data_IF_071235025868
#
_entry.id   IF_071235025868
#
_cell.length_a   1.000
_cell.length_b   1.000
_cell.length_c   1.000
_cell.angle_alpha   90.00
_cell.angle_beta   90.00
_cell.angle_gamma   90.00
#
_symmetry.space_group_name_H-M   'P 1'
#
loop_
_entity.id
_entity.type
_entity.pdbx_description
1 polymer ?
#
# COMPACT_ATOMS: atom_id res chain seq x y z
N UNK A 1 -38.78 -9.64 -57.92
CA UNK A 1 -37.92 -10.00 -56.73
C UNK A 1 -36.31 -9.11 -55.88
N UNK A 2 -35.49 -8.53 -57.60
CA UNK A 2 -34.36 -7.85 -57.30
C UNK A 2 -34.79 -6.53 -56.46
N UNK A 3 -35.40 -6.03 -56.33
CA UNK A 3 -36.39 -4.94 -55.59
C UNK A 3 -36.52 -4.91 -54.16
N UNK A 4 -36.89 -6.48 -53.94
CA UNK A 4 -36.97 -6.60 -52.41
C UNK A 4 -35.95 -7.54 -51.96
N UNK A 5 -34.80 -7.72 -52.70
CA UNK A 5 -33.97 -8.20 -51.96
C UNK A 5 -32.86 -6.67 -51.33
N UNK A 6 -32.95 -6.15 -52.84
CA UNK A 6 -32.33 -4.51 -52.03
C UNK A 6 -32.67 -4.04 -51.03
N UNK A 7 -34.01 -3.82 -50.86
CA UNK A 7 -34.72 -3.21 -49.50
C UNK A 7 -33.86 -4.01 -47.83
N UNK A 8 -34.14 -5.62 -48.37
CA UNK A 8 -33.64 -6.50 -46.85
C UNK A 8 -32.29 -5.99 -46.77
N UNK A 9 -31.25 -5.90 -48.43
CA UNK A 9 -30.06 -5.56 -47.58
C UNK A 9 -29.60 -3.71 -46.87
N UNK A 10 -30.66 -3.16 -47.43
CA UNK A 10 -30.53 -1.70 -47.03
C UNK A 10 -31.14 -1.60 -45.57
N UNK A 11 -32.19 -2.46 -45.26
CA UNK A 11 -32.63 -2.58 -43.77
C UNK A 11 -31.09 -3.30 -42.84
N UNK A 12 -31.04 -4.09 -43.29
CA UNK A 12 -29.96 -4.81 -42.61
C UNK A 12 -28.26 -4.40 -42.52
N UNK A 13 -27.78 -3.57 -43.47
CA UNK A 13 -27.12 -2.52 -43.44
C UNK A 13 -27.32 -1.37 -42.44
N UNK A 14 -28.31 -0.59 -42.02
CA UNK A 14 -29.02 0.23 -40.95
C UNK A 14 -28.88 -0.29 -39.61
N UNK A 15 -29.49 -1.73 -39.59
CA UNK A 15 -29.44 -2.37 -38.04
C UNK A 15 -28.07 -2.65 -37.67
N UNK A 16 -26.72 -2.94 -38.38
CA UNK A 16 -25.44 -2.88 -37.91
C UNK A 16 -24.44 -2.12 -37.83
N UNK A 17 -25.10 -0.46 -37.61
CA UNK A 17 -24.38 0.59 -37.28
C UNK A 17 -24.70 0.96 -36.33
N UNK A 18 -25.54 0.36 -35.11
CA UNK A 18 -25.83 0.49 -33.72
C UNK A 18 -24.39 0.21 -32.91
N UNK A 19 -23.90 1.51 -32.63
CA UNK A 19 -22.92 1.64 -31.59
C UNK A 19 -21.38 1.13 -31.72
N UNK A 20 -20.50 1.44 -32.21
CA UNK A 20 -18.94 1.40 -32.47
C UNK A 20 -18.73 2.42 -30.40
N UNK A 21 -19.42 2.04 -29.12
CA UNK A 21 -19.08 2.76 -28.56
C UNK A 21 -17.51 3.01 -28.40
N UNK A 22 -16.77 3.78 -28.60
CA UNK A 22 -15.36 3.81 -27.85
C UNK A 22 -15.40 4.01 -26.31
N UNK A 23 -14.64 2.75 -25.94
CA UNK A 23 -14.56 2.89 -24.65
C UNK A 23 -13.99 3.81 -24.33
N UNK A 24 -14.33 4.85 -23.24
CA UNK A 24 -13.48 5.69 -22.62
C UNK A 24 -12.30 5.34 -22.16
N UNK A 25 -11.10 6.23 -22.66
CA UNK A 25 -9.77 5.40 -22.53
C UNK A 25 -9.38 5.45 -20.87
N UNK A 26 -8.57 4.78 -20.34
CA UNK A 26 -7.95 4.47 -19.22
C UNK A 26 -7.11 5.39 -18.55
N UNK A 27 -7.87 5.58 -17.43
CA UNK A 27 -6.92 6.99 -16.73
C UNK A 27 -6.60 6.61 -15.76
N UNK A 28 -7.22 5.44 -14.49
CA UNK A 28 -6.13 4.81 -13.85
C UNK A 28 -6.29 3.47 -14.12
N UNK A 29 -5.47 2.62 -13.15
CA UNK A 29 -5.65 0.86 -12.96
C UNK A 29 -5.79 0.66 -11.27
N UNK A 30 -6.31 0.01 -10.94
CA UNK A 30 -6.11 -0.63 -10.28
C UNK A 30 -5.06 -1.30 -9.43
N UNK A 31 -4.23 -1.23 -8.28
CA UNK A 31 -3.13 -2.03 -8.10
C UNK A 31 -3.50 -2.01 -6.87
N UNK A 32 -4.57 -2.63 -6.23
CA UNK A 32 -5.11 -3.59 -5.09
C UNK A 32 -6.47 -3.49 -4.65
N UNK A 33 -7.08 -4.29 -4.84
CA UNK A 33 -8.37 -3.53 -3.98
C UNK A 33 -8.57 -5.21 -3.47
N UNK A 34 -9.04 -5.07 -1.92
CA UNK A 34 -8.77 -5.96 -1.04
C UNK A 34 -10.28 -5.76 -0.04
N UNK A 35 -11.07 -6.60 0.00
CA UNK A 35 -12.23 -6.40 0.54
C UNK A 35 -13.72 -6.03 -0.29
N UNK A 36 -14.85 -6.19 -0.45
CA UNK A 36 -16.10 -5.38 -0.87
C UNK A 36 -15.82 -4.45 -1.81
N UNK A 37 -15.43 -4.07 -2.88
CA UNK A 37 -15.11 -2.74 -3.59
C UNK A 37 -15.72 -3.32 -4.96
N UNK A 38 -16.56 -1.76 -5.33
CA UNK A 38 -17.47 -2.31 -6.56
C UNK A 38 -16.88 -0.55 -7.31
N UNK A 39 -17.08 -0.70 -8.47
CA UNK A 39 -16.68 0.19 -9.52
C UNK A 39 -18.28 0.38 -10.08
N UNK A 40 -18.56 1.87 -10.26
CA UNK A 40 -19.72 1.90 -10.89
C UNK A 40 -19.30 2.53 -12.08
N UNK A 41 -19.58 2.54 -13.21
CA UNK A 41 -19.27 2.85 -14.17
C UNK A 41 -19.82 4.25 -14.74
N UNK A 42 -19.73 5.22 -15.38
CA UNK A 42 -20.07 6.10 -16.61
C UNK A 42 -21.90 5.62 -16.54
N UNK A 43 -21.93 4.40 -17.25
CA UNK A 43 -23.23 3.88 -17.39
C UNK A 43 -23.87 3.73 -16.18
N UNK A 44 -23.62 4.01 -15.09
CA UNK A 44 -24.60 3.10 -13.80
C UNK A 44 -24.22 1.93 -13.81
N UNK A 45 -23.21 0.82 -14.53
CA UNK A 45 -23.00 -0.31 -14.39
C UNK A 45 -22.38 -0.65 -12.97
N UNK A 46 -22.49 -1.44 -11.87
CA UNK A 46 -22.04 -1.74 -11.02
C UNK A 46 -20.79 -3.48 -10.97
N UNK A 47 -19.53 -3.39 -11.13
CA UNK A 47 -19.14 -4.17 -11.22
C UNK A 47 -17.89 -3.96 -10.25
N UNK A 48 -17.34 -5.61 -9.87
CA UNK A 48 -16.26 -5.97 -8.53
C UNK A 48 -14.86 -5.23 -9.14
N UNK A 49 -14.39 -4.26 -7.97
CA UNK A 49 -13.28 -3.51 -8.63
C UNK A 49 -12.17 -4.70 -7.95
N UNK A 50 -11.53 -5.28 -8.93
CA UNK A 50 -10.13 -6.02 -8.57
C UNK A 50 -8.95 -5.33 -9.78
N UNK A 51 -7.71 -6.37 -8.72
CA UNK A 51 -6.51 -5.61 -9.52
C UNK A 51 -6.75 -5.79 -10.84
N UNK A 52 -5.82 -4.77 -11.40
CA UNK A 52 -5.77 -4.63 -12.48
C UNK A 52 -6.97 -4.62 -13.43
N UNK A 53 -7.90 -4.01 -12.50
CA UNK A 53 -8.78 -3.43 -13.34
C UNK A 53 -8.96 -2.01 -13.81
N UNK A 54 -9.33 -1.00 -15.29
CA UNK A 54 -8.92 -0.21 -15.51
C UNK A 54 -10.29 0.90 -15.16
N UNK A 55 -9.48 1.87 -15.12
CA UNK A 55 -10.86 2.92 -14.52
C UNK A 55 -10.62 3.94 -15.80
N UNK A 56 -11.92 4.73 -15.90
CA UNK A 56 -12.32 5.67 -16.96
C UNK A 56 -12.98 7.04 -16.15
N UNK A 57 -12.96 7.63 -17.22
CA UNK A 57 -13.57 9.20 -16.37
C UNK A 57 -15.14 8.62 -16.39
N UNK A 58 -15.70 9.41 -15.19
CA UNK A 58 -16.76 8.83 -14.72
C UNK A 58 -17.06 8.08 -13.98
N UNK A 59 -16.27 7.12 -13.08
CA UNK A 59 -15.95 6.07 -12.68
C UNK A 59 -15.97 6.56 -11.18
N UNK A 60 -16.98 5.38 -10.50
CA UNK A 60 -17.34 6.06 -9.01
C UNK A 60 -16.87 4.81 -8.37
N UNK A 61 -15.60 4.85 -7.62
CA UNK A 61 -15.49 3.23 -6.15
C UNK A 61 -16.04 3.48 -5.42
N UNK A 62 -16.73 2.70 -4.76
CA UNK A 62 -17.03 2.26 -3.22
C UNK A 62 -16.34 1.02 -3.10
N UNK A 63 -16.07 1.50 -2.00
CA UNK A 63 -15.04 0.58 -0.90
C UNK A 63 -16.40 0.24 0.41
N UNK A 64 -16.78 -1.20 0.65
CA UNK A 64 -17.30 -1.27 2.17
C UNK A 64 -16.41 -1.19 3.18
N UNK A 65 -17.21 -1.70 4.58
CA UNK A 65 -16.75 -1.59 5.20
C UNK A 65 -15.32 -2.48 5.90
N UNK A 66 -14.85 -3.38 5.11
CA UNK A 66 -13.58 -3.97 5.33
C UNK A 66 -12.41 -3.60 4.33
N UNK A 67 -12.85 -2.93 3.17
CA UNK A 67 -12.58 -2.94 2.29
C UNK A 67 -10.93 -1.67 1.73
N UNK A 68 -10.19 -1.81 0.97
CA UNK A 68 -9.13 -0.92 0.74
C UNK A 68 -8.72 -1.07 -0.85
N UNK A 69 -9.09 0.67 -1.14
CA UNK A 69 -8.23 0.17 -2.83
C UNK A 69 -7.18 0.57 -3.47
N UNK A 70 -6.12 0.39 -3.59
CA UNK A 70 -5.15 1.57 -4.33
C UNK A 70 -5.41 1.37 -5.87
N UNK A 71 -5.49 2.97 -6.52
CA UNK A 71 -5.66 3.21 -7.54
C UNK A 71 -4.30 4.17 -7.71
N UNK A 72 -3.87 3.32 -9.36
CA UNK A 72 -2.09 4.21 -10.24
C UNK A 72 -2.90 5.06 -11.57
N UNK A 73 -2.95 6.24 -11.29
CA UNK A 73 -3.05 7.28 -12.64
C UNK A 73 -2.15 7.06 -13.71
N UNK A 74 -2.43 7.60 -14.45
CA UNK A 74 -1.37 7.61 -16.03
C UNK A 74 -0.17 8.18 -15.54
N UNK A 75 -0.38 9.26 -14.79
CA UNK A 75 0.40 9.85 -14.42
C UNK A 75 1.44 9.52 -13.18
N UNK A 76 1.54 8.42 -12.60
CA UNK A 76 1.76 8.18 -11.69
C UNK A 76 1.66 8.34 -10.13
N UNK A 77 0.41 9.01 -10.35
CA UNK A 77 -0.46 9.78 -9.01
C UNK A 77 -0.80 8.49 -8.69
N UNK A 78 -1.15 7.80 -7.07
CA UNK A 78 -1.75 7.26 -6.40
C UNK A 78 -2.47 7.69 -4.89
N UNK A 79 -3.65 6.97 -5.50
CA UNK A 79 -4.89 7.05 -4.22
C UNK A 79 -4.60 5.86 -3.77
N UNK A 80 -4.97 5.91 -2.24
CA UNK A 80 -5.17 4.63 -1.76
C UNK A 80 -6.87 5.10 -0.78
N UNK A 81 -7.72 4.23 -0.69
CA UNK A 81 -8.90 4.05 -0.35
C UNK A 81 -9.03 3.52 0.80
N UNK A 82 -10.20 4.00 1.62
CA UNK A 82 -10.35 3.39 3.41
C UNK A 82 -11.19 2.51 3.22
N UNK A 83 -11.93 1.73 4.24
CA UNK A 83 -13.54 1.40 4.07
C UNK A 83 -14.68 2.56 4.05
N UNK A 84 -15.55 2.38 3.78
CA UNK A 84 -16.82 3.19 3.47
C UNK A 84 -16.43 4.28 3.13
N UNK A 85 -15.38 4.28 1.69
CA UNK A 85 -15.09 5.20 1.53
C UNK A 85 -15.72 5.56 -0.59
N UNK A 86 -16.08 6.18 -0.66
CA UNK A 86 -16.78 6.26 -2.25
C UNK A 86 -15.98 8.19 -2.92
N UNK A 87 -15.46 7.74 -3.99
CA UNK A 87 -14.53 8.23 -5.02
C UNK A 87 -15.07 8.54 -6.35
N UNK A 88 -15.12 9.40 -6.48
CA UNK A 88 -15.91 10.04 -7.95
C UNK A 88 -13.94 10.24 -9.24
N UNK A 89 -13.75 9.72 -9.97
CA UNK A 89 -12.96 10.14 -11.24
C UNK A 89 -14.28 10.88 -11.70
N UNK A 90 -13.98 12.14 -11.81
CA UNK A 90 -14.92 13.33 -12.75
C UNK A 90 -14.31 13.34 -13.88
N UNK A 91 -12.64 13.86 -14.23
CA UNK A 91 -12.24 14.13 -15.01
C UNK A 91 -10.34 13.71 -14.93
N UNK A 92 -9.44 13.05 -15.58
CA UNK A 92 -8.16 12.67 -15.58
C UNK A 92 -7.82 12.57 -16.74
N UNK A 93 -7.89 14.01 -17.18
CA UNK A 93 -7.16 14.19 -18.76
C UNK A 93 -5.79 14.76 -18.79
N UNK A 94 -4.59 14.39 -19.42
CA UNK A 94 -3.31 15.06 -19.24
C UNK A 94 -3.21 15.12 -21.03
N UNK A 95 -3.02 16.54 -21.11
CA UNK A 95 -2.61 16.88 -22.16
C UNK A 95 -1.01 17.41 -22.08
N UNK A 96 -0.36 16.63 -23.24
CA UNK A 96 0.86 16.43 -23.65
C UNK A 96 1.74 17.92 -23.64
N UNK A 97 0.71 19.11 -24.69
CA UNK A 97 0.58 20.76 -24.86
C UNK A 97 0.45 21.34 -23.22
N UNK A 98 -0.33 20.48 -22.15
CA UNK A 98 -1.00 21.02 -20.86
C UNK A 98 -1.59 21.87 -21.11
N UNK A 99 -2.02 22.29 -21.82
CA UNK A 99 -3.10 23.06 -21.77
C UNK A 99 -4.75 23.01 -21.84
N UNK A 100 -4.82 21.67 -21.56
CA UNK A 100 -6.38 21.27 -21.81
C UNK A 100 -6.07 20.20 -20.28
N UNK A 101 -5.05 19.97 -19.79
CA UNK A 101 -4.63 18.97 -18.49
C UNK A 101 -5.87 19.36 -17.10
N UNK A 102 -6.87 18.41 -17.01
CA UNK A 102 -7.54 18.42 -15.96
C UNK A 102 -7.60 17.18 -14.98
N UNK A 103 -7.30 17.29 -13.89
CA UNK A 103 -6.86 16.08 -12.74
C UNK A 103 -8.23 16.51 -11.49
N UNK A 104 -9.50 15.98 -11.64
CA UNK A 104 -10.45 16.58 -10.86
C UNK A 104 -11.37 14.89 -9.87
N UNK A 105 -11.02 14.91 -9.52
CA UNK A 105 -11.48 13.48 -8.16
C UNK A 105 -12.30 14.62 -7.18
N UNK A 106 -13.40 13.83 -6.60
CA UNK A 106 -14.48 13.86 -5.77
C UNK A 106 -14.46 12.92 -4.77
N UNK A 107 -13.85 12.84 -3.27
CA UNK A 107 -14.47 12.25 -2.37
C UNK A 107 -15.69 12.79 -1.44
N UNK A 108 -16.93 11.66 -1.76
CA UNK A 108 -18.12 11.67 -1.45
C UNK A 108 -17.88 11.47 0.18
N UNK A 109 -17.17 10.24 0.45
CA UNK A 109 -17.33 9.71 1.75
C UNK A 109 -16.32 9.28 2.26
N UNK A 110 -15.68 9.09 3.31
CA UNK A 110 -14.79 7.84 3.55
C UNK A 110 -13.24 8.77 3.72
N UNK A 111 -12.44 7.77 3.51
CA UNK A 111 -10.86 8.29 3.89
C UNK A 111 -9.94 7.81 2.53
N UNK A 112 -8.91 8.77 2.46
CA UNK A 112 -8.00 8.52 1.70
C UNK A 112 -6.75 9.16 1.55
N UNK A 113 -5.39 8.56 1.38
CA UNK A 113 -4.26 9.15 0.71
C UNK A 113 -4.18 9.50 -0.54
N UNK A 114 -4.08 10.46 -0.60
CA UNK A 114 -3.75 10.80 -1.88
C UNK A 114 -2.00 11.47 -2.08
N UNK A 115 -1.28 10.78 -3.06
CA UNK A 115 0.13 11.22 -3.58
C UNK A 115 -0.04 11.90 -5.09
N UNK A 116 1.00 13.03 -5.08
CA UNK A 116 0.56 13.31 -6.50
C UNK A 116 1.22 12.53 -7.68
N UNK A 117 0.92 12.59 -8.63
CA UNK A 117 1.90 12.31 -9.78
C UNK A 117 2.51 13.20 -10.94
N UNK A 118 2.99 12.92 -11.75
CA UNK A 118 3.95 14.35 -12.40
C UNK A 118 3.02 15.25 -12.94
N UNK A 119 1.42 14.87 -13.67
CA UNK A 119 0.97 15.81 -13.87
C UNK A 119 0.45 17.00 -13.11
N UNK A 120 -0.37 16.51 -11.67
CA UNK A 120 0.13 17.54 -10.67
C UNK A 120 0.56 18.14 -10.35
N UNK A 121 2.23 17.94 -10.37
CA UNK A 121 3.32 18.47 -9.82
C UNK A 121 3.99 19.30 -10.95
N UNK A 122 3.73 18.99 -12.09
CA UNK A 122 3.95 20.01 -12.84
C UNK A 122 2.96 21.31 -13.78
N UNK A 123 1.45 20.83 -12.95
CA UNK A 123 0.79 21.95 -13.31
C UNK A 123 -0.32 21.73 -12.40
N UNK A 124 0.12 21.98 -11.07
CA UNK A 124 -0.62 21.98 -9.58
C UNK A 124 -2.27 22.57 -9.43
N UNK A 125 -2.24 23.71 -10.92
CA UNK A 125 -3.32 24.85 -10.83
C UNK A 125 -4.62 23.94 -11.14
N UNK A 126 -3.99 22.42 -12.48
CA UNK A 126 -5.24 21.81 -12.69
C UNK A 126 -5.55 20.52 -11.99
N UNK A 127 -4.95 20.64 -10.77
CA UNK A 127 -5.20 19.86 -9.75
C UNK A 127 -6.39 19.59 -8.67
N UNK A 128 -7.45 19.41 -8.75
CA UNK A 128 -8.93 19.29 -7.67
C UNK A 128 -8.81 18.15 -7.35
N UNK A 129 -9.25 18.09 -5.66
CA UNK A 129 -9.80 17.01 -5.10
C UNK A 129 -11.26 17.88 -4.49
N UNK A 130 -12.76 17.63 -5.00
CA UNK A 130 -13.55 17.85 -4.17
C UNK A 130 -14.26 17.29 -2.71
N UNK A 131 -15.00 17.69 -2.05
CA UNK A 131 -15.50 17.20 -1.24
C UNK A 131 -16.71 18.22 -0.51
N UNK A 132 -18.18 17.56 -0.06
CA UNK A 132 -19.33 18.09 0.49
C UNK A 132 -18.86 19.21 1.07
N UNK A 133 -18.00 19.73 1.18
CA UNK A 133 -17.85 20.98 2.10
C UNK A 133 -16.55 22.06 1.65
N UNK A 134 -15.83 21.49 1.03
CA UNK A 134 -14.33 21.81 0.58
C UNK A 134 -13.89 21.26 -0.69
N UNK A 135 -12.98 22.21 -1.44
CA UNK A 135 -12.16 22.03 -2.10
C UNK A 135 -10.72 21.67 -1.97
N UNK A 136 -9.79 21.01 -2.76
CA UNK A 136 -8.48 21.03 -2.06
C UNK A 136 -7.67 21.15 -3.58
N UNK A 137 -6.84 22.40 -3.48
CA UNK A 137 -5.59 22.32 -4.63
C UNK A 137 -4.48 21.37 -3.56
N UNK A 138 -3.77 20.85 -5.05
CA UNK A 138 -1.93 20.26 -4.08
C UNK A 138 -0.80 21.06 -4.96
N UNK A 139 0.29 21.17 -4.52
CA UNK A 139 1.31 21.51 -4.69
C UNK A 139 2.73 20.33 -4.79
N UNK A 140 2.22 19.26 -5.50
CA UNK A 140 3.44 18.33 -5.40
C UNK A 140 3.02 17.81 -3.78
N UNK A 141 1.95 16.76 -3.43
CA UNK A 141 1.73 16.38 -2.35
C UNK A 141 1.34 15.20 -1.77
N UNK A 142 1.84 14.77 -0.69
CA UNK A 142 1.32 13.96 -0.12
C UNK A 142 0.29 14.12 1.04
N UNK A 143 -0.98 13.37 1.16
CA UNK A 143 -1.79 14.01 1.90
C UNK A 143 -2.87 12.98 2.49
N UNK A 144 -3.27 13.11 3.37
CA UNK A 144 -4.75 12.46 3.83
C UNK A 144 -5.86 13.24 3.72
N UNK A 145 -6.79 12.91 3.25
CA UNK A 145 -7.89 13.50 3.23
C UNK A 145 -9.31 12.65 3.70
N UNK A 146 -10.00 13.34 4.67
CA UNK A 146 -11.31 12.20 5.11
C UNK A 146 -12.22 12.88 4.99
N UNK A 147 -13.51 12.42 4.74
CA UNK A 147 -15.25 13.19 5.08
C UNK A 147 -15.95 12.52 5.65
N UNK A 148 -16.42 13.03 7.03
CA UNK A 148 -17.44 12.02 7.76
C UNK A 148 -17.97 13.07 8.60
N UNK A 149 -19.51 12.43 8.60
CA UNK A 149 -19.96 13.06 9.96
C UNK A 149 -20.38 14.37 9.38
N UNK A 150 -20.68 15.10 8.14
CA UNK A 150 -20.89 16.25 7.72
C UNK A 150 -19.37 17.09 7.92
N UNK A 151 -18.41 16.74 8.10
CA UNK A 151 -16.78 17.32 8.54
C UNK A 151 -15.72 17.00 7.69
N UNK A 152 -15.11 17.61 6.85
CA UNK A 152 -14.15 17.22 6.39
C UNK A 152 -12.43 17.53 6.65
N UNK A 153 -11.85 16.28 7.22
CA UNK A 153 -10.49 16.22 8.18
C UNK A 153 -9.46 16.01 6.65
N UNK A 154 -8.18 16.97 6.82
CA UNK A 154 -7.25 16.96 5.97
C UNK A 154 -6.10 17.35 6.70
N UNK A 155 -4.94 16.74 6.13
CA UNK A 155 -3.39 16.27 7.02
C UNK A 155 -2.76 16.49 5.54
N UNK A 156 -1.74 17.16 5.94
CA UNK A 156 -0.27 17.51 4.38
C UNK A 156 0.68 16.52 5.40
N UNK A 157 1.33 15.54 4.99
CA UNK A 157 2.88 14.44 5.09
C UNK A 157 3.62 14.96 4.08
N UNK A 158 3.20 15.45 2.66
CA UNK A 158 4.68 16.05 1.99
C UNK A 158 4.29 17.27 1.47
N UNK A 159 5.01 18.49 0.80
CA UNK A 159 4.70 19.49 0.06
C UNK A 159 3.38 20.13 1.07
N UNK A 160 2.74 20.81 -0.18
CA UNK A 160 1.48 21.61 0.35
C UNK A 160 0.00 22.08 0.06
N UNK A 161 -0.78 21.97 0.67
CA UNK A 161 -2.15 21.81 0.15
C UNK A 161 -2.92 23.24 0.21
N UNK A 162 -4.01 23.35 -0.84
CA UNK A 162 -4.99 24.67 -0.87
C UNK A 162 -5.97 24.06 -0.12
N UNK A 163 -7.11 24.52 0.69
CA UNK A 163 -7.97 24.22 1.22
C UNK A 163 -9.55 25.15 1.13
N UNK A 164 -10.16 25.13 -0.08
CA UNK A 164 -11.09 26.10 0.06
C UNK A 164 -12.38 25.58 0.08
N UNK A 165 -12.86 26.46 1.31
CA UNK A 165 -14.07 25.79 2.16
C UNK A 165 -15.38 25.98 1.06
N UNK A 166 -16.10 25.40 1.00
CA UNK A 166 -17.24 25.23 -0.13
C UNK A 166 -18.57 24.35 0.67
N UNK A 167 -19.59 25.00 1.55
CA UNK A 167 -20.67 24.87 1.86
C UNK A 167 -22.17 25.44 1.39
N UNK A 168 -23.20 24.61 1.62
CA UNK A 168 -24.54 25.52 1.35
C UNK A 168 -25.04 26.63 2.22
N UNK A 169 -24.13 26.85 3.36
CA UNK A 169 -24.29 28.40 4.57
C UNK A 169 -23.58 29.25 3.38
N UNK A 170 -22.40 28.92 2.17
CA UNK A 170 -21.71 30.05 1.78
C UNK A 170 -21.65 30.80 1.14
N UNK A 171 -23.64 31.09 0.96
CA UNK A 171 -24.50 32.38 0.03
C UNK A 171 -24.87 32.95 1.26
N UNK A 172 -24.39 33.16 2.30
CA UNK A 172 -25.16 34.32 2.98
C UNK A 172 -23.90 35.16 3.95
N UNK A 173 -22.83 34.41 3.94
CA UNK A 173 -21.80 35.05 4.87
C UNK A 173 -20.53 35.16 4.10
N UNK A 174 -19.81 35.16 3.13
CA UNK A 174 -18.58 34.99 2.24
C UNK A 174 -18.10 33.42 2.88
N UNK A 175 -18.05 32.59 1.76
CA UNK A 175 -16.99 31.26 2.04
C UNK A 175 -15.76 32.00 3.12
N UNK A 176 -15.38 31.21 3.98
CA UNK A 176 -13.93 31.14 4.24
C UNK A 176 -12.79 31.40 3.36
N UNK A 177 -11.59 32.29 3.54
CA UNK A 177 -10.95 32.55 2.77
C UNK A 177 -9.60 31.09 2.41
N UNK A 178 -9.19 30.92 1.26
CA UNK A 178 -8.87 29.80 1.49
C UNK A 178 -7.11 29.43 1.99
N UNK A 179 -7.52 27.95 3.25
CA UNK A 179 -6.63 27.94 3.76
C UNK A 179 -5.47 26.83 3.50
N UNK A 180 -4.10 27.62 3.60
CA UNK A 180 -3.00 26.59 3.51
C UNK A 180 -3.04 25.75 4.43
N UNK A 181 -2.82 24.17 3.99
CA UNK A 181 -1.72 23.66 5.38
C UNK A 181 -0.34 23.04 4.18
N UNK A 182 1.00 22.71 4.87
CA UNK A 182 1.79 22.46 4.83
C UNK A 182 2.52 21.25 5.73
N UNK A 183 3.31 20.29 5.19
CA UNK A 183 3.98 19.38 5.64
C UNK A 183 4.69 20.23 7.14
N UNK A 184 5.00 21.39 7.11
CA UNK A 184 5.72 22.45 8.05
C UNK A 184 4.98 22.27 8.90
N UNK A 185 3.68 22.41 8.83
CA UNK A 185 2.64 22.22 9.53
C UNK A 185 2.42 20.81 10.16
N UNK A 186 3.60 20.39 10.69
CA UNK A 186 3.51 19.39 11.49
C UNK A 186 3.03 19.15 12.68
N UNK A 187 1.75 18.27 12.78
CA UNK A 187 1.21 17.88 14.12
C UNK A 187 -0.07 18.61 14.26
N UNK A 188 -0.48 19.13 12.87
CA UNK A 188 -1.64 19.73 12.50
C UNK A 188 -2.49 18.96 11.10
N UNK A 189 -3.98 19.20 11.82
CA UNK A 189 -4.66 18.91 10.35
C UNK A 189 -5.28 19.77 10.72
N UNK A 190 -6.39 20.01 9.40
CA UNK A 190 -7.61 21.05 9.46
C UNK A 190 -8.52 20.52 9.20
N UNK A 191 -9.90 21.26 9.77
CA UNK A 191 -10.98 20.31 10.06
C UNK A 191 -12.30 21.74 9.47
N UNK A 192 -12.68 21.18 8.26
CA UNK A 192 -13.86 21.88 7.42
C UNK A 192 -15.35 21.54 7.64
N UNK A 193 -15.81 22.67 8.26
CA UNK A 193 -17.29 22.16 8.63
C UNK A 193 -18.16 22.38 7.45
N UNK A 194 -19.47 21.78 7.40
CA UNK A 194 -20.38 22.29 6.58
C UNK A 194 -20.79 23.61 6.47
N UNK A 195 -20.69 24.28 7.99
CA UNK A 195 -21.13 26.03 8.03
C UNK A 195 -19.71 26.86 6.75
N UNK A 196 -18.48 26.15 6.55
CA UNK A 196 -17.60 26.88 6.09
C UNK A 196 -16.35 27.22 6.88
N UNK A 197 -16.84 26.77 8.28
CA UNK A 197 -15.68 27.30 9.19
C UNK A 197 -14.36 26.54 9.19
N UNK A 198 -13.15 26.81 9.03
CA UNK A 198 -11.98 25.90 9.15
C UNK A 198 -11.53 25.89 10.62
N UNK A 199 -11.40 24.73 10.79
CA UNK A 199 -10.27 24.40 12.65
C UNK A 199 -8.99 24.10 12.13
N UNK A 200 -7.84 24.63 12.79
CA UNK A 200 -6.65 24.03 12.87
C UNK A 200 -6.50 23.66 13.85
N UNK A 201 -6.64 22.07 14.27
CA UNK A 201 -6.45 21.22 15.18
C UNK A 201 -4.94 20.60 15.20
N UNK A 202 -4.48 20.27 16.51
CA UNK A 202 -3.08 19.48 16.77
C UNK A 202 -3.77 18.10 16.55
N UNK A 203 -2.41 17.36 15.79
CA UNK A 203 -2.68 15.61 16.13
C UNK A 203 -1.50 15.21 16.50
N UNK A 204 -1.42 14.73 17.29
CA UNK A 204 -0.43 13.42 17.12
C UNK A 204 -0.31 12.10 16.52
N UNK A 205 0.69 11.63 16.09
CA UNK A 205 0.85 10.38 14.97
C UNK A 205 -0.43 9.28 15.54
N UNK A 206 -0.01 8.54 16.72
CA UNK A 206 -0.98 7.93 16.92
C UNK A 206 -2.34 7.75 16.59
N UNK A 207 -2.74 9.61 16.62
CA UNK A 207 -4.51 9.98 16.62
C UNK A 207 -4.94 10.03 14.93
N UNK A 208 -3.57 10.51 14.34
CA UNK A 208 -3.96 10.29 12.73
C UNK A 208 -3.83 8.79 12.54
N UNK A 209 -4.30 7.74 12.61
CA UNK A 209 -4.10 6.83 12.27
C UNK A 209 -5.73 6.01 12.96
N UNK A 210 -6.80 6.61 13.99
CA UNK A 210 -7.27 6.56 14.35
C UNK A 210 -8.54 7.70 13.39
N UNK A 211 -7.85 8.51 13.34
CA UNK A 211 -8.55 9.76 12.65
C UNK A 211 -8.92 9.15 11.36
N UNK A 212 -8.13 8.91 10.40
CA UNK A 212 -8.29 8.38 9.19
C UNK A 212 -8.20 7.15 8.37
N UNK A 213 -8.30 6.45 9.42
CA UNK A 213 -7.86 5.22 9.11
C UNK A 213 -6.66 4.63 8.07
N UNK A 214 -5.29 5.54 8.18
CA UNK A 214 -4.44 5.73 7.96
C UNK A 214 -3.48 5.94 8.69
N UNK A 215 -2.55 5.06 8.98
CA UNK A 215 -1.00 5.45 9.98
C UNK A 215 -0.24 6.03 8.93
N UNK A 216 -0.04 7.75 9.01
CA UNK A 216 0.81 8.13 8.61
C UNK A 216 1.66 8.02 9.32
N UNK A 217 3.43 7.31 9.17
CA UNK A 217 4.20 7.09 10.16
C UNK A 217 5.41 8.68 10.16
N UNK A 218 5.01 8.55 11.71
CA UNK A 218 6.12 10.32 11.78
C UNK A 218 7.20 9.97 11.36
N UNK A 219 8.00 11.21 10.86
CA UNK A 219 8.85 11.12 9.95
C UNK A 219 9.96 12.43 11.05
N UNK A 220 10.12 11.59 12.40
CA UNK A 220 11.58 11.76 12.87
C UNK A 220 12.28 11.59 11.80
N UNK A 221 13.30 12.67 11.14
CA UNK A 221 14.98 12.45 10.59
C UNK A 221 14.46 10.59 10.12
N UNK A 222 14.06 10.62 9.25
CA UNK A 222 14.60 9.27 8.77
C UNK A 222 13.16 8.19 8.48
N UNK A 223 12.69 8.50 7.83
CA UNK A 223 11.87 7.87 6.84
C UNK A 223 10.37 6.65 7.56
N UNK A 224 9.44 6.31 6.82
CA UNK A 224 8.85 5.46 7.56
C UNK A 224 7.75 4.31 6.77
N UNK A 225 7.86 3.39 6.45
CA UNK A 225 7.31 2.36 5.84
C UNK A 225 5.99 1.97 6.43
N UNK A 226 5.40 1.64 5.76
CA UNK A 226 4.13 0.81 5.59
C UNK A 226 3.80 -0.65 4.72
N UNK A 227 3.09 -1.63 5.28
CA UNK A 227 3.25 -2.66 5.09
C UNK A 227 2.18 -2.52 3.73
N UNK A 228 2.54 -3.48 2.85
CA UNK A 228 1.46 -4.00 2.17
C UNK A 228 1.52 -5.65 1.96
N UNK A 229 0.22 -6.35 2.27
CA UNK A 229 0.04 -7.25 1.91
C UNK A 229 -0.31 -7.38 1.03
N UNK A 230 -0.24 -7.81 -0.49
CA UNK A 230 -1.09 -7.28 -1.90
C UNK A 230 -1.54 -8.87 -2.11
N UNK A 231 -2.62 -9.33 -1.37
CA UNK A 231 -3.83 -10.37 -1.68
C UNK A 231 -4.33 -10.69 -2.40
N UNK A 232 -4.18 -10.93 -3.58
CA UNK A 232 -5.30 -11.30 -5.40
C UNK A 232 -6.05 -12.09 -3.98
N UNK A 233 -7.29 -12.08 -4.89
CA UNK A 233 -7.93 -13.11 -4.58
C UNK A 233 -8.02 -14.73 -3.68
N UNK A 234 -8.06 -14.67 -2.70
CA UNK A 234 -8.50 -16.16 -2.08
C UNK A 234 -9.27 -16.02 -0.75
N UNK A 235 -9.97 -16.87 -1.18
CA UNK A 235 -10.75 -17.82 0.46
C UNK A 235 -9.92 -17.61 2.12
N UNK A 236 -8.79 -17.07 1.67
CA UNK A 236 -7.42 -17.74 2.60
C UNK A 236 -7.88 -16.30 3.49
N UNK A 237 -8.22 -15.76 3.59
CA UNK A 237 -8.82 -14.23 4.72
C UNK A 237 -9.94 -14.24 5.42
N UNK A 238 -11.10 -15.36 4.67
CA UNK A 238 -11.84 -15.55 5.81
C UNK A 238 -11.37 -16.67 6.58
N UNK A 239 -10.64 -17.38 6.60
CA UNK A 239 -9.92 -17.86 7.55
C UNK A 239 -9.04 -17.13 8.52
N UNK A 240 -8.72 -15.79 8.30
CA UNK A 240 -7.96 -15.11 8.79
C UNK A 240 -8.78 -13.98 10.04
N UNK A 241 -9.87 -13.68 9.58
CA UNK A 241 -11.01 -12.61 10.15
C UNK A 241 -12.40 -13.45 10.34
N UNK A 242 -12.41 -14.53 10.20
CA UNK A 242 -13.95 -14.77 10.78
C UNK A 242 -13.89 -16.45 10.41
N UNK A 243 -13.19 -17.37 11.57
CA UNK A 243 -14.63 -18.28 12.05
C UNK A 243 -13.81 -19.34 12.88
N UNK A 244 -12.64 -18.85 13.40
CA UNK A 244 -11.68 -19.36 14.36
C UNK A 244 -10.95 -17.64 14.81
N UNK A 245 -11.27 -17.82 16.30
CA UNK A 245 -10.98 -16.43 16.78
C UNK A 245 -9.63 -15.93 17.13
N UNK A 246 -9.34 -14.39 16.56
CA UNK A 246 -8.57 -14.30 16.50
C UNK A 246 -8.56 -12.48 16.59
N UNK A 247 -9.12 -12.66 18.10
CA UNK A 247 -8.85 -10.98 18.91
C UNK A 247 -8.37 -11.45 19.72
N UNK A 248 -7.12 -11.74 19.71
CA UNK A 248 -6.07 -11.77 20.75
C UNK A 248 -4.71 -10.40 20.15
N UNK A 249 -4.88 -9.80 21.51
CA UNK A 249 -3.37 -9.22 21.58
C UNK A 249 -2.43 -10.85 21.80
N UNK A 250 -0.65 -10.34 20.91
CA UNK A 250 0.13 -11.46 21.25
C UNK A 250 0.30 -12.33 21.92
N UNK A 251 -0.03 -12.16 23.14
CA UNK A 251 -0.33 -12.95 24.01
C UNK A 251 -1.16 -13.92 24.01
N UNK A 252 -1.94 -14.31 22.91
CA UNK A 252 -3.08 -15.22 22.84
C UNK A 252 -2.34 -16.56 21.65
N UNK A 253 -1.00 -16.29 21.62
CA UNK A 253 -0.18 -16.80 20.19
C UNK A 253 0.74 -17.58 21.58
N UNK A 254 0.65 -17.71 22.87
CA UNK A 254 1.57 -18.16 23.78
C UNK A 254 1.02 -19.62 24.15
N UNK A 255 -0.38 -20.05 23.86
CA UNK A 255 -1.38 -20.97 24.57
C UNK A 255 -1.39 -21.96 23.65
N UNK A 256 -1.43 -22.35 22.46
CA UNK A 256 -0.59 -23.25 21.49
C UNK A 256 0.73 -23.67 21.71
N UNK A 257 1.04 -24.72 21.92
CA UNK A 257 2.25 -25.58 21.64
C UNK A 257 2.78 -25.35 20.43
N UNK A 258 3.26 -24.90 20.19
CA UNK A 258 3.75 -24.70 19.01
C UNK A 258 5.42 -25.50 18.78
N UNK A 259 5.76 -25.81 18.29
CA UNK A 259 7.34 -26.14 18.21
C UNK A 259 8.35 -24.83 17.99
N UNK A 260 9.19 -24.69 19.38
CA UNK A 260 9.66 -23.30 19.25
C UNK A 260 10.82 -23.14 18.08
N UNK A 261 10.24 -22.89 16.85
CA UNK A 261 11.52 -22.98 15.61
C UNK A 261 12.30 -21.45 15.73
N UNK A 262 12.00 -20.57 16.79
CA UNK A 262 12.70 -19.19 17.59
C UNK A 262 14.18 -19.46 17.74
N UNK A 263 14.21 -21.09 18.54
CA UNK A 263 15.35 -21.42 18.67
C UNK A 263 16.32 -22.22 18.05
N UNK A 264 15.76 -22.68 16.84
CA UNK A 264 17.28 -23.30 15.59
C UNK A 264 17.83 -22.06 15.74
N UNK A 265 18.92 -23.02 15.17
CA UNK A 265 20.57 -22.12 14.98
C UNK A 265 20.09 -21.64 14.34
N UNK A 266 20.81 -19.97 14.27
CA UNK A 266 21.31 -19.19 13.40
C UNK A 266 22.25 -19.50 12.59
N UNK A 267 21.83 -19.03 11.39
CA UNK A 267 23.05 -19.19 10.10
C UNK A 267 23.47 -17.61 10.27
N UNK A 268 24.76 -17.38 10.12
CA UNK A 268 25.85 -16.85 10.01
C UNK A 268 25.40 -15.82 8.47
N UNK A 269 25.71 -14.86 8.30
CA UNK A 269 25.75 -13.93 6.82
C UNK A 269 26.17 -15.17 5.67
N UNK A 270 26.12 -15.24 4.86
CA UNK A 270 26.40 -15.99 3.55
C UNK A 270 27.85 -15.30 2.90
N UNK A 271 28.75 -16.51 2.55
CA UNK A 271 30.13 -15.87 1.91
C UNK A 271 29.70 -15.07 0.60
N UNK A 272 30.65 -13.98 0.51
CA UNK A 272 30.33 -13.17 -1.08
C UNK A 272 29.79 -14.37 -2.18
N UNK A 273 29.45 -13.94 -2.93
CA UNK A 273 29.05 -15.24 -4.29
C UNK A 273 28.03 -16.16 -3.76
N UNK A 274 27.21 -16.24 -2.33
CA UNK A 274 26.53 -16.91 -2.68
C UNK A 274 25.34 -16.41 -3.38
N UNK A 275 24.33 -17.43 -4.30
CA UNK A 275 23.70 -17.54 -5.28
C UNK A 275 22.33 -17.15 -3.98
N UNK A 276 21.52 -15.65 -4.78
CA UNK A 276 20.23 -15.39 -4.20
C UNK A 276 19.25 -16.09 -4.93
N UNK A 277 18.15 -16.52 -4.18
CA UNK A 277 16.09 -16.72 -4.47
C UNK A 277 16.30 -15.42 -6.18
N UNK A 278 15.90 -16.74 -6.57
CA UNK A 278 15.21 -15.86 -8.35
C UNK A 278 14.22 -16.11 -8.32
N UNK A 279 13.33 -16.56 -7.71
CA UNK A 279 11.57 -16.39 -7.72
C UNK A 279 11.35 -15.09 -6.22
N UNK A 280 11.96 -14.81 -6.07
CA UNK A 280 12.14 -13.34 -4.68
C UNK A 280 12.92 -12.48 -4.86
N UNK A 281 13.07 -11.49 -4.57
CA UNK A 281 13.32 -10.24 -5.16
C UNK A 281 13.02 -9.11 -4.38
N UNK A 282 13.74 -8.51 -3.66
CA UNK A 282 13.47 -7.12 -2.64
C UNK A 282 13.88 -5.89 -3.76
N UNK A 283 12.84 -5.36 -3.78
CA UNK A 283 13.05 -3.95 -4.57
C UNK A 283 12.95 -2.53 -3.95
N UNK A 284 13.14 -1.54 -4.32
CA UNK A 284 13.34 -0.49 -4.03
C UNK A 284 12.54 0.96 -4.85
N UNK A 285 12.22 2.14 -4.13
CA UNK A 285 11.37 2.74 -5.10
C UNK A 285 12.64 3.68 -5.12
N UNK A 286 12.73 4.82 -6.27
CA UNK A 286 13.45 5.40 -7.17
C UNK A 286 14.13 6.47 -6.21
N UNK A 287 13.35 6.90 -4.96
CA UNK A 287 13.85 7.88 -4.00
C UNK A 287 14.82 7.59 -2.98
N UNK A 288 15.07 6.53 -3.33
CA UNK A 288 15.74 5.71 -1.82
C UNK A 288 17.59 5.98 -1.88
N UNK A 289 17.63 7.61 -1.47
CA UNK A 289 18.95 8.23 -1.59
C UNK A 289 19.57 7.64 0.05
N UNK A 290 18.73 7.12 0.79
CA UNK A 290 18.68 7.60 2.20
C UNK A 290 19.33 6.19 2.92
N UNK A 291 19.33 5.30 1.72
CA UNK A 291 19.75 4.09 2.88
C UNK A 291 20.60 2.86 2.05
N UNK A 292 21.71 2.78 2.77
CA UNK A 292 22.95 2.07 2.83
C UNK A 292 22.47 0.61 2.90
N UNK A 293 22.13 0.24 1.40
CA UNK A 293 21.56 -1.16 1.20
C UNK A 293 21.90 -1.52 -0.06
N UNK A 294 22.56 -2.77 -0.48
CA UNK A 294 22.43 -2.90 -1.87
C UNK A 294 21.43 -3.74 -2.29
N UNK A 295 21.07 -4.84 -1.23
CA UNK A 295 20.43 -5.88 -1.32
C UNK A 295 19.02 -5.57 -2.44
N UNK A 296 18.02 -4.70 -2.09
CA UNK A 296 17.27 -4.14 -2.75
C UNK A 296 17.22 -3.65 -3.84
N UNK A 297 17.14 -4.05 -5.29
CA UNK A 297 16.85 -3.78 -6.29
C UNK A 297 16.32 -2.73 -7.11
N UNK A 298 16.70 -1.66 -7.92
CA UNK A 298 15.54 -0.83 -8.57
C UNK A 298 13.74 -1.15 -8.65
N UNK A 299 12.74 -0.84 -8.71
CA UNK A 299 11.96 -1.23 -8.68
C UNK A 299 11.43 -1.70 -10.38
N UNK A 300 12.20 -1.09 -11.24
CA UNK A 300 11.81 -1.14 -12.25
C UNK A 300 12.41 -2.66 -13.02
N UNK A 301 13.56 -3.49 -12.01
CA UNK A 301 14.25 -4.88 -12.19
C UNK A 301 13.09 -5.47 -11.02
N UNK A 302 13.04 -5.23 -9.98
CA UNK A 302 12.17 -5.92 -8.87
C UNK A 302 10.63 -6.14 -9.54
N UNK A 303 10.35 -5.58 -10.71
CA UNK A 303 8.48 -5.96 -11.43
C UNK A 303 8.53 -6.12 -12.30
N UNK A 304 9.86 -6.93 -12.98
CA UNK A 304 9.52 -8.07 -13.83
C UNK A 304 9.00 -8.87 -14.11
N UNK A 305 7.39 -8.62 -14.62
CA UNK A 305 6.73 -10.62 -14.68
C UNK A 305 6.73 -10.42 -13.36
N UNK A 306 6.71 -10.06 -12.00
CA UNK A 306 6.37 -10.26 -10.16
C UNK A 306 5.33 -9.02 -9.68
N UNK A 307 4.71 -9.54 -8.93
CA UNK A 307 4.04 -9.15 -7.87
C UNK A 307 4.83 -8.99 -6.48
N UNK A 308 3.64 -7.71 -6.02
CA UNK A 308 4.54 -7.37 -4.47
C UNK A 308 3.71 -8.72 -3.73
N UNK A 309 4.24 -8.89 -3.09
CA UNK A 309 3.70 -10.05 -1.59
C UNK A 309 3.99 -8.77 -0.18
N UNK A 310 5.15 -8.81 1.05
CA UNK A 310 4.92 -7.96 2.04
C UNK A 310 5.88 -6.69 1.40
N UNK A 311 6.35 -5.70 2.50
CA UNK A 311 7.38 -4.64 2.19
C UNK A 311 7.03 -3.39 3.19
N UNK A 312 7.98 -2.78 2.99
CA UNK A 312 8.32 -1.55 3.70
C UNK A 312 8.08 -0.59 3.17
N UNK A 313 6.54 0.66 3.04
CA UNK A 313 6.42 1.36 1.82
C UNK A 313 7.84 2.60 1.92
N UNK A 314 7.58 2.92 0.52
CA UNK A 314 8.58 4.03 0.53
C UNK A 314 9.95 3.84 0.49
N UNK A 315 10.36 2.42 0.86
CA UNK A 315 11.65 1.98 0.95
C UNK A 315 11.71 0.82 0.15
N UNK A 316 11.16 -0.48 0.26
CA UNK A 316 11.77 -1.90 0.06
C UNK A 316 10.62 -2.90 -0.33
N UNK A 317 10.72 -3.67 -1.18
CA UNK A 317 9.20 -4.44 -1.07
C UNK A 317 9.88 -5.49 -1.64
N UNK A 318 8.89 -6.57 -1.27
CA UNK A 318 9.24 -8.18 -1.71
C UNK A 318 8.28 -8.61 -2.90
N UNK A 319 9.26 -8.83 -4.11
CA UNK A 319 8.28 -9.22 -5.42
C UNK A 319 8.65 -10.76 -5.49
N UNK A 320 7.75 -11.24 -6.13
CA UNK A 320 7.22 -12.70 -6.26
C UNK A 320 6.90 -12.98 -7.38
N UNK A 321 7.87 -14.35 -8.35
CA UNK A 321 7.42 -14.31 -9.90
C UNK A 321 5.68 -14.94 -9.35
N UNK A 322 5.02 -15.19 -10.27
CA UNK A 322 4.07 -15.70 -10.49
C UNK A 322 2.68 -15.13 -9.88
N UNK A 323 1.62 -14.51 -10.68
CA UNK A 323 1.01 -13.23 -9.83
C UNK A 323 -0.18 -13.74 -8.72
N UNK A 324 -0.58 -14.71 -8.68
CA UNK A 324 -1.09 -14.76 -7.56
C UNK A 324 -1.66 -16.67 -7.08
N UNK A 325 -2.27 -17.10 -6.25
CA UNK A 325 -2.64 -18.87 -5.72
C UNK A 325 -2.36 -19.00 -4.43
N UNK A 326 -2.53 -20.50 -3.99
CA UNK A 326 -1.81 -21.44 -3.12
C UNK A 326 -0.40 -21.85 -3.48
N UNK A 327 0.16 -21.68 -2.25
CA UNK A 327 1.38 -22.69 -2.44
C UNK A 327 1.44 -24.23 -3.05
N UNK A 328 2.18 -24.33 -3.21
CA UNK A 328 2.31 -26.40 -3.60
C UNK A 328 1.49 -26.58 -2.37
N UNK A 329 0.21 -27.58 -2.91
CA UNK A 329 -0.15 -28.79 -2.11
C UNK A 329 0.96 -29.41 -1.37
N UNK A 330 1.64 -30.04 -2.19
CA UNK A 330 2.61 -31.29 -1.75
C UNK A 330 3.87 -30.35 -0.52
N UNK A 331 3.86 -29.53 -0.57
CA UNK A 331 4.62 -28.92 0.91
C UNK A 331 4.37 -29.40 1.90
N UNK A 332 4.99 -30.34 2.57
CA UNK A 332 4.87 -30.84 4.01
C UNK A 332 5.89 -30.94 4.77
N UNK A 333 5.91 -30.99 6.42
CA UNK A 333 7.16 -31.32 6.78
C UNK A 333 7.72 -29.90 7.57
N UNK A 334 8.62 -30.11 8.26
CA UNK A 334 8.96 -28.66 8.75
C UNK A 334 11.02 -28.81 7.87
N UNK A 335 10.99 -27.51 7.34
CA UNK A 335 12.23 -26.68 6.56
C UNK A 335 13.04 -26.06 7.41
N UNK A 336 14.02 -26.07 7.40
CA UNK A 336 15.19 -24.85 7.54
C UNK A 336 15.89 -23.97 6.38
N UNK A 337 15.70 -22.59 6.27
CA UNK A 337 16.08 -22.37 5.15
C UNK A 337 17.83 -21.95 5.66
N UNK A 338 18.17 -21.84 4.61
CA UNK A 338 19.69 -21.13 4.65
C UNK A 338 19.55 -19.77 3.79
N UNK A 339 20.19 -18.84 5.06
CA UNK A 339 20.25 -17.83 4.70
C UNK A 339 21.29 -17.18 3.10
N UNK A 340 20.85 -16.75 2.30
CA UNK A 340 21.21 -16.24 1.12
C UNK A 340 21.62 -15.24 0.74
N UNK A 341 21.41 -13.90 1.68
CA UNK A 341 21.81 -12.25 1.43
C UNK A 341 21.07 -11.96 3.12
N UNK A 342 21.47 -11.27 3.84
CA UNK A 342 21.05 -10.26 4.76
C UNK A 342 21.47 -8.44 4.78
N UNK A 343 20.88 -7.94 4.60
CA UNK A 343 21.65 -6.30 5.12
C UNK A 343 20.57 -5.86 6.53
N UNK A 344 20.94 -5.18 6.77
CA UNK A 344 20.52 -3.55 7.94
C UNK A 344 20.92 -3.09 7.75
N UNK A 345 19.99 -1.72 8.73
CA UNK A 345 20.36 -0.49 8.55
C UNK A 345 20.21 -0.04 10.20
N UNK A 346 20.87 0.87 10.87
CA UNK A 346 19.81 1.37 12.20
C UNK A 346 20.03 2.89 12.42
N UNK A 347 18.70 3.27 12.71
CA UNK A 347 18.26 4.65 12.32
C UNK A 347 17.94 5.34 14.11
N UNK A 348 19.81 5.95 14.28
CA UNK A 348 19.65 6.29 15.57
C UNK A 348 19.63 8.16 15.23
N UNK A 349 19.88 9.03 16.68
CA UNK A 349 19.86 10.20 16.95
C UNK A 349 20.82 10.91 15.66
N UNK A 350 22.40 10.29 15.10
CA UNK A 350 23.07 10.76 14.08
C UNK A 350 22.60 10.07 13.07
N UNK A 351 21.39 9.44 12.98
CA UNK A 351 21.03 9.59 11.25
C UNK A 351 20.84 8.14 11.14
N UNK A 352 21.05 7.62 10.04
CA UNK A 352 20.63 6.20 8.97
C UNK A 352 22.22 5.79 8.91
N UNK A 353 22.47 4.31 9.46
CA UNK A 353 23.99 3.69 9.74
C UNK A 353 23.89 2.32 9.21
N UNK A 354 24.67 1.82 8.52
CA UNK A 354 25.00 0.40 7.91
C UNK A 354 24.67 -0.06 9.34
N UNK A 355 23.95 -1.43 9.80
CA UNK A 355 23.95 -2.10 10.81
C UNK A 355 24.53 -3.93 10.40
N UNK A 356 25.56 -4.25 10.77
CA UNK A 356 25.86 -5.47 10.40
C UNK A 356 24.93 -7.18 10.88
N UNK A 357 24.32 -7.83 10.19
CA UNK A 357 23.57 -8.33 10.21
C UNK A 357 24.49 -10.06 10.88
N UNK A 358 24.66 -10.47 12.09
CA UNK A 358 25.87 -11.65 12.55
C UNK A 358 25.45 -12.58 12.51
N UNK A 359 23.55 -12.90 12.76
CA UNK A 359 23.43 -13.82 12.33
C UNK A 359 21.72 -13.87 12.07
N UNK A 360 21.29 -14.88 11.34
CA UNK A 360 19.88 -14.99 10.87
C UNK A 360 18.87 -16.18 11.06
N UNK A 361 17.66 -16.39 11.43
CA UNK A 361 17.09 -18.19 11.02
C UNK A 361 16.12 -17.76 10.59
N UNK A 362 15.27 -18.52 9.99
CA UNK A 362 14.28 -18.76 9.37
C UNK A 362 14.17 -20.53 8.93
N UNK A 363 12.92 -20.98 9.65
CA UNK A 363 12.15 -22.29 9.54
C UNK A 363 11.08 -21.84 9.68
N UNK A 364 10.07 -23.30 8.81
CA UNK A 364 8.49 -23.24 8.56
C UNK A 364 8.31 -24.37 8.84
N UNK A 365 6.92 -24.80 9.62
CA UNK A 365 6.63 -25.98 9.70
C UNK A 365 5.39 -26.03 8.83
N UNK A 366 5.96 -26.67 7.60
CA UNK A 366 4.30 -26.54 6.37
C UNK A 366 3.15 -27.82 7.35
N UNK A 367 2.56 -28.93 7.94
CA UNK A 367 2.18 -29.16 8.52
C UNK A 367 1.51 -27.90 8.98
N UNK A 368 2.43 -27.90 10.13
CA UNK A 368 1.09 -26.90 10.83
C UNK A 368 0.92 -25.61 10.70
N UNK A 369 1.53 -24.90 9.14
CA UNK A 369 1.18 -23.56 8.50
C UNK A 369 2.35 -22.63 9.51
N UNK A 370 3.03 -22.58 10.31
CA UNK A 370 4.25 -21.77 10.83
C UNK A 370 5.13 -21.59 11.03
N UNK A 371 5.45 -20.60 11.78
CA UNK A 371 7.22 -20.15 11.14
C UNK A 371 8.00 -19.83 12.71
N UNK A 372 9.71 -19.98 12.16
CA UNK A 372 10.35 -19.41 13.52
C UNK A 372 10.72 -18.43 12.69
N UNK A 373 11.03 -17.39 12.81
CA UNK A 373 12.77 -15.89 12.68
C UNK A 373 13.49 -15.76 13.91
N UNK A 374 14.26 -15.18 13.44
CA UNK A 374 15.20 -14.71 14.46
C UNK A 374 16.33 -14.20 13.32
N UNK A 375 16.93 -13.40 14.29
CA UNK A 375 17.72 -12.26 13.67
C UNK A 375 19.06 -11.71 15.10
N UNK A 376 20.31 -11.92 14.37
CA UNK A 376 21.45 -10.91 15.06
C UNK A 376 21.70 -9.55 15.02
N UNK A 377 21.52 -8.96 15.01
CA UNK A 377 22.24 -7.31 14.26
C UNK A 377 23.32 -6.98 15.21
N UNK A 378 24.14 -6.14 14.76
CA UNK A 378 25.06 -5.40 15.65
C UNK A 378 25.10 -3.97 14.90
N UNK A 379 25.58 -2.91 15.72
CA UNK A 379 25.96 -1.66 15.32
C UNK A 379 26.81 -1.05 16.46
N UNK A 380 27.36 0.00 16.02
CA UNK A 380 28.53 0.34 16.91
C UNK A 380 28.38 0.87 18.55
N UNK A 381 27.05 1.64 18.54
CA UNK A 381 26.20 2.04 19.21
C UNK A 381 25.43 1.54 20.41
N UNK A 382 24.67 0.23 20.41
CA UNK A 382 24.41 -0.61 20.48
C UNK A 382 25.13 -2.10 21.10
N UNK A 383 26.21 -2.59 20.02
CA UNK A 383 27.11 -3.85 20.17
C UNK A 383 25.76 -4.94 19.62
N UNK A 384 25.58 -5.87 19.95
CA UNK A 384 24.87 -7.40 19.03
C UNK A 384 23.58 -7.20 20.30
N UNK A 385 22.17 -7.33 19.28
CA UNK A 385 20.84 -7.35 19.87
C UNK A 385 20.39 -8.56 18.99
N UNK A 386 19.88 -9.21 19.65
CA UNK A 386 19.19 -10.41 19.00
C UNK A 386 17.12 -10.25 19.57
N UNK A 387 16.68 -10.96 18.91
CA UNK A 387 15.39 -11.04 18.47
C UNK A 387 15.03 -12.35 18.08
N UNK A 388 13.84 -13.16 18.10
CA UNK A 388 13.76 -13.95 17.61
C UNK A 388 11.85 -14.37 17.92
N UNK A 389 11.44 -14.29 16.99
CA UNK A 389 9.59 -14.48 16.56
C UNK A 389 9.40 -15.84 16.04
N UNK A 390 7.89 -16.49 16.60
CA UNK A 390 6.79 -17.68 15.75
C UNK A 390 6.05 -17.09 15.64
N UNK A 391 5.40 -16.95 14.45
CA UNK A 391 4.36 -17.04 13.60
C UNK A 391 3.03 -18.34 12.78
N UNK A 392 2.21 -17.69 12.38
CA UNK A 392 1.44 -18.27 10.88
C UNK A 392 1.98 -17.78 9.65
N UNK A 393 1.74 -18.94 9.00
CA UNK A 393 1.95 -18.54 7.70
C UNK A 393 0.55 -18.80 6.82
N UNK A 394 0.21 -17.88 6.06
CA UNK A 394 -1.15 -18.26 4.93
C UNK A 394 -0.56 -19.38 4.00
N UNK A 395 -2.02 -19.71 3.52
CA UNK A 395 -1.92 -20.70 2.13
C UNK A 395 -1.16 -20.14 0.95
N UNK A 396 -0.78 -19.00 1.16
CA UNK A 396 -0.16 -18.06 -0.22
C UNK A 396 1.60 -18.24 0.07
N UNK A 397 1.84 -18.44 1.42
CA UNK A 397 3.29 -18.75 1.75
C UNK A 397 3.40 -17.25 2.34
N UNK A 398 2.51 -16.25 2.46
CA UNK A 398 2.82 -14.91 3.08
C UNK A 398 2.85 -14.97 5.00
N UNK A 399 3.97 -14.46 5.68
CA UNK A 399 4.05 -14.72 6.77
C UNK A 399 4.23 -13.41 7.62
N UNK A 400 3.75 -13.55 9.12
CA UNK A 400 4.10 -12.22 9.47
C UNK A 400 4.08 -12.24 11.41
N UNK A 401 4.96 -11.71 12.22
CA UNK A 401 4.81 -11.76 13.72
C UNK A 401 5.34 -10.67 14.08
N UNK A 402 4.94 -10.34 15.16
CA UNK A 402 5.89 -9.24 16.01
C UNK A 402 4.90 -8.74 17.16
N UNK A 403 5.70 -8.10 17.79
CA UNK A 403 4.65 -6.68 18.92
C UNK A 403 5.39 -5.37 18.61
N UNK A 404 5.57 -4.86 20.07
CA UNK A 404 5.49 -3.33 19.39
C UNK A 404 6.57 -2.71 19.20
N UNK A 405 7.65 -3.90 20.26
CA UNK A 405 8.75 -3.54 19.66
C UNK A 405 9.66 -4.45 18.74
N UNK A 406 9.49 -5.60 18.50
CA UNK A 406 9.78 -5.99 17.43
C UNK A 406 8.95 -6.88 16.31
N UNK A 407 9.67 -6.59 15.23
CA UNK A 407 8.96 -7.44 13.67
C UNK A 407 9.49 -8.25 13.05
N UNK A 408 8.60 -9.11 12.29
CA UNK A 408 9.25 -10.05 10.69
C UNK A 408 8.01 -9.63 9.82
N UNK A 409 7.91 -9.71 8.62
CA UNK A 409 7.10 -10.01 7.78
C UNK A 409 7.57 -10.88 6.24
N UNK A 410 6.84 -11.69 5.83
CA UNK A 410 7.86 -12.25 4.91
C UNK A 410 6.73 -13.20 3.65
N UNK A 411 7.69 -13.41 2.80
CA UNK A 411 6.79 -14.61 2.06
C UNK A 411 7.23 -15.31 1.53
N UNK A 412 7.15 -16.74 0.95
CA UNK A 412 7.64 -17.69 0.32
C UNK A 412 7.52 -18.32 -1.11
N UNK A 413 8.48 -18.27 -1.51
CA UNK A 413 8.10 -18.64 -3.05
C UNK A 413 7.17 -20.26 -3.23
N UNK A 414 6.68 -20.06 -3.89
CA UNK A 414 5.30 -21.07 -4.52
C UNK A 414 6.16 -22.83 -4.00
N UNK A 415 6.87 -22.72 -4.64
CA UNK A 415 7.71 -24.32 -4.30
C UNK A 415 8.23 -24.41 -2.66
N UNK A 416 7.74 -23.34 -2.04
CA UNK A 416 8.37 -23.47 -0.42
C UNK A 416 10.11 -23.40 -0.54
N UNK A 417 10.72 -23.40 -1.70
CA UNK A 417 12.12 -23.38 -1.75
C UNK A 417 13.03 -22.22 -1.55
N UNK A 418 12.57 -20.93 -1.60
CA UNK A 418 12.87 -19.92 -1.35
C UNK A 418 12.12 -18.60 -0.58
N UNK A 419 12.78 -17.98 0.42
CA UNK A 419 12.09 -16.84 1.09
C UNK A 419 12.42 -15.59 1.26
N UNK A 420 11.79 -14.72 2.00
CA UNK A 420 12.54 -13.24 1.64
C UNK A 420 11.30 -12.89 3.08
N UNK A 421 12.31 -11.82 4.43
CA UNK A 421 11.49 -11.61 5.09
C UNK A 421 12.00 -10.23 5.49
N UNK A 422 11.72 -9.36 5.90
CA UNK A 422 12.01 -7.93 6.28
C UNK A 422 11.64 -8.09 7.83
N UNK A 423 12.16 -7.33 8.84
CA UNK A 423 12.44 -6.90 10.26
C UNK A 423 12.72 -5.56 10.46
N UNK A 424 11.66 -5.39 12.12
CA UNK A 424 11.89 -3.95 13.19
C UNK A 424 12.69 -4.99 14.02
N UNK A 425 13.46 -3.90 14.62
CA UNK A 425 13.69 -3.86 16.27
C UNK A 425 14.15 -2.85 16.44
N UNK A 426 12.83 -2.56 17.58
CA UNK A 426 12.97 -1.30 18.55
C UNK A 426 13.95 -1.73 19.59
N UNK A 427 14.96 -0.30 19.75
CA UNK A 427 15.96 -0.58 20.71
C UNK A 427 16.15 1.05 21.48
N UNK A 428 16.63 0.96 22.83
CA UNK A 428 16.49 2.41 23.43
C UNK A 428 17.21 3.23 22.90
N UNK A 429 18.47 3.34 22.26
CA UNK A 429 18.77 4.13 21.37
C UNK A 429 18.53 4.50 19.50
N UNK A 430 17.81 3.65 19.12
CA UNK A 430 17.07 3.59 17.86
C UNK A 430 16.82 2.35 17.54
N UNK A 431 16.41 2.09 15.94
CA UNK A 431 15.63 1.69 15.37
C UNK A 431 16.45 0.31 14.37
N UNK A 432 16.26 -1.09 13.88
CA UNK A 432 16.90 -1.29 13.44
C UNK A 432 15.67 -1.81 12.05
N UNK A 433 16.25 -2.06 11.02
CA UNK A 433 15.28 -2.22 9.69
C UNK A 433 16.31 -3.22 9.02
N UNK A 434 16.03 -3.98 8.49
CA UNK A 434 16.56 -5.08 7.12
C UNK A 434 15.76 -5.93 6.38
N UNK A 435 16.92 -6.64 6.02
CA UNK A 435 15.95 -7.63 4.88
C UNK A 435 16.54 -9.03 4.15
N UNK A 436 16.41 -9.91 4.07
CA UNK A 436 16.88 -11.17 3.96
C UNK A 436 16.03 -11.74 3.04
N UNK A 437 16.97 -12.54 2.37
CA UNK A 437 16.74 -13.68 1.32
C UNK A 437 16.97 -15.55 1.76
N UNK A 438 16.80 -16.04 1.38
CA UNK A 438 16.40 -17.38 1.95
C UNK A 438 16.67 -18.68 0.67
N UNK A 439 17.12 -19.57 0.76
CA UNK A 439 17.06 -21.22 0.05
C UNK A 439 17.01 -21.53 0.79
N UNK A 440 15.93 -22.82 0.59
CA UNK A 440 15.80 -24.27 1.12
C UNK A 440 16.48 -24.94 1.23
N UNK A 441 16.82 -25.77 2.79
CA UNK A 441 17.93 -26.98 2.49
C UNK A 441 17.78 -28.12 2.01
#
# INVERSE_FOLDING_TARGET
MLRACLKAAFLLLMLAASALRAEPASVARVALAVGEATRVNAAGRAEPLRLGVQLSDGDRIITGKDAIAILVFSDQGRVSLRADTELIIHRYKIDPAGADTRLELELVRGAMRQISGDAARLQPERYRLNTPVAAIGVRGTDFLAKFAGGAMETLVHEGMIVVSPSGASCAAAGCGQPVTLSASDAGHYLRVLSSGEVERRAIDAEDVERLFGIRLVGGARGAPGVVFVAGGGSDAFRSLNGRDGWMGNGSDLASDQFPDLSSLPQSPPPAPGTALPTQLVWGRFSNVDQLPMQLPVAFALASQGRHVTVGELGRYVLWRDDPSGRLDPGLSGQVQFNLAAAEAVFSGAAGISEAQVRAASLAVDFDRSAFGAGVTVSHASTGDVAFSVNGRINNEGMFWAGNGAERVAGALSRDGREAGYLFTKEHAQGTFRGVTLWNAR
#
